data_IF_438204727612
#
_entry.id   IF_438204727612
#
_cell.length_a   1.000
_cell.length_b   1.000
_cell.length_c   1.000
_cell.angle_alpha   90.00
_cell.angle_beta   90.00
_cell.angle_gamma   90.00
#
_symmetry.space_group_name_H-M   'P 1'
#
loop_
_entity.id
_entity.type
_entity.pdbx_description
1 polymer ?
#
# COMPACT_ATOMS: atom_id res chain seq x y z
N UNK A 1 2.58 -6.56 39.12
CA UNK A 1 2.24 -7.66 38.19
C UNK A 1 0.96 -7.48 36.78
N UNK A 2 0.41 -6.31 37.25
CA UNK A 2 -0.75 -6.22 36.22
C UNK A 2 -0.39 -5.28 35.36
N UNK A 3 0.40 -4.75 35.24
CA UNK A 3 0.86 -3.37 33.93
C UNK A 3 1.67 -4.05 32.73
N UNK A 4 2.59 -5.09 33.30
CA UNK A 4 3.45 -6.36 32.19
C UNK A 4 2.42 -6.93 31.89
N UNK A 5 1.49 -7.28 32.11
CA UNK A 5 0.38 -8.16 31.68
C UNK A 5 -0.75 -7.82 30.33
N UNK A 6 -0.87 -6.33 31.08
CA UNK A 6 -1.33 -5.14 29.79
C UNK A 6 -0.66 -5.01 28.76
N UNK A 7 0.84 -4.77 28.95
CA UNK A 7 1.40 -4.83 28.05
C UNK A 7 1.47 -5.74 26.99
N UNK A 8 1.59 -7.12 27.28
CA UNK A 8 1.69 -7.81 26.84
C UNK A 8 0.20 -8.04 25.79
N UNK A 9 -1.09 -7.87 26.41
CA UNK A 9 -2.41 -8.06 25.45
C UNK A 9 -2.28 -6.81 24.15
N UNK A 10 -1.92 -5.88 24.96
CA UNK A 10 -1.59 -4.50 23.76
C UNK A 10 -0.74 -4.85 22.54
N UNK A 11 0.31 -5.35 22.62
CA UNK A 11 1.34 -6.64 22.06
C UNK A 11 0.37 -7.22 21.19
N UNK A 12 -0.16 -8.10 22.00
CA UNK A 12 -1.05 -9.25 21.19
C UNK A 12 -1.70 -8.92 20.38
N UNK A 13 -3.02 -8.00 20.86
CA UNK A 13 -3.86 -7.33 20.06
C UNK A 13 -3.21 -6.31 18.63
N UNK A 14 -1.78 -5.72 18.66
CA UNK A 14 -1.29 -5.09 17.92
C UNK A 14 -0.91 -5.80 16.91
N UNK A 15 -0.36 -6.94 17.16
CA UNK A 15 0.28 -8.32 16.30
C UNK A 15 -0.84 -8.52 15.51
N UNK A 16 -2.36 -9.12 16.05
CA UNK A 16 -3.42 -9.45 15.73
C UNK A 16 -4.23 -8.16 14.74
N UNK A 17 -3.91 -6.94 14.57
CA UNK A 17 -4.20 -5.78 13.42
C UNK A 17 -3.37 -6.25 12.52
N UNK A 18 -2.40 -6.90 12.51
CA UNK A 18 -1.36 -7.51 11.46
C UNK A 18 -1.56 -8.18 10.85
N UNK A 19 -2.44 -9.35 11.59
CA UNK A 19 -2.42 -10.59 11.37
C UNK A 19 -4.13 -10.87 10.81
N UNK A 20 -5.39 -9.87 11.00
CA UNK A 20 -6.61 -9.85 10.91
C UNK A 20 -7.03 -8.85 10.05
N UNK A 21 -5.60 -8.01 9.14
CA UNK A 21 -6.62 -7.46 7.51
C UNK A 21 -6.67 -6.01 8.03
N UNK A 22 -5.86 -5.48 9.09
CA UNK A 22 -5.80 -4.06 9.45
C UNK A 22 -5.18 -3.42 8.10
N UNK A 23 -4.76 -3.83 7.48
CA UNK A 23 -4.03 -3.42 6.07
C UNK A 23 -5.30 -3.42 4.89
N UNK A 24 -6.31 -2.18 4.85
CA UNK A 24 -6.95 -2.56 3.93
C UNK A 24 -5.92 -2.12 2.66
N UNK A 25 -7.09 -2.60 1.98
CA UNK A 25 -6.51 -2.66 -0.10
C UNK A 25 -5.93 -1.33 -0.01
N UNK A 26 -6.96 -0.21 0.27
CA UNK A 26 -6.82 1.00 -0.04
C UNK A 26 -5.12 1.58 0.90
N UNK A 27 -5.08 1.20 1.93
CA UNK A 27 -3.87 1.62 2.66
C UNK A 27 -2.51 1.10 2.12
N UNK A 28 -2.83 -0.08 2.14
CA UNK A 28 -1.66 -1.68 1.05
C UNK A 28 -1.06 -0.28 0.05
N UNK A 29 -2.17 0.10 -0.94
CA UNK A 29 -2.19 0.41 -2.27
C UNK A 29 -1.32 1.39 -2.15
N UNK A 30 -1.90 2.64 -0.99
CA UNK A 30 -1.25 4.11 -0.71
C UNK A 30 0.38 3.71 -0.16
N UNK A 31 0.75 3.05 0.43
CA UNK A 31 2.12 3.09 0.99
C UNK A 31 2.84 2.32 -0.07
N UNK A 32 2.39 1.58 -1.03
CA UNK A 32 3.11 0.86 -2.60
C UNK A 32 3.54 1.26 -3.42
N UNK A 33 2.09 2.85 -3.51
CA UNK A 33 2.60 3.56 -4.78
C UNK A 33 3.18 5.26 -3.92
N UNK A 34 3.34 5.01 -2.64
CA UNK A 34 4.20 6.09 -2.18
C UNK A 34 5.78 5.61 -2.84
N UNK A 35 5.70 4.40 -2.18
CA UNK A 35 7.44 3.94 -2.40
C UNK A 35 7.57 3.71 -4.37
N UNK A 36 6.63 3.50 -5.06
CA UNK A 36 7.01 3.64 -6.42
C UNK A 36 7.01 4.70 -7.04
N UNK A 37 6.61 5.85 -6.45
CA UNK A 37 6.45 7.14 -6.86
C UNK A 37 7.81 7.85 -6.48
N UNK A 38 8.04 7.50 -5.50
CA UNK A 38 9.40 7.93 -5.04
C UNK A 38 10.80 7.28 -5.17
N UNK A 39 10.20 6.24 -5.86
CA UNK A 39 11.81 5.94 -7.15
C UNK A 39 11.92 6.71 -8.87
N UNK A 40 10.44 7.04 -8.78
CA UNK A 40 10.38 7.82 -9.70
C UNK A 40 10.71 9.23 -10.12
N UNK A 41 10.90 9.84 -8.96
CA UNK A 41 10.98 10.60 -8.32
C UNK A 41 12.49 11.71 -9.20
N UNK A 42 13.69 10.45 -9.63
CA UNK A 42 14.78 10.87 -10.08
C UNK A 42 14.94 10.69 -11.51
N UNK A 43 13.33 9.86 -12.20
CA UNK A 43 13.69 9.87 -13.51
C UNK A 43 12.81 10.73 -14.23
N UNK A 44 11.64 11.56 -13.32
CA UNK A 44 10.16 12.37 -14.19
C UNK A 44 10.31 13.43 -12.97
N UNK A 45 11.05 14.00 -12.26
CA UNK A 45 10.94 14.94 -11.83
C UNK A 45 9.64 15.08 -10.02
N UNK A 46 9.86 15.61 -9.18
CA UNK A 46 9.15 16.05 -7.89
C UNK A 46 7.84 15.83 -8.35
N UNK A 47 7.64 16.59 -9.33
CA UNK A 47 5.94 17.30 -9.56
C UNK A 47 5.43 16.24 -10.38
N UNK A 48 5.79 15.21 -11.60
CA UNK A 48 5.13 14.33 -12.37
C UNK A 48 5.14 13.38 -11.47
N UNK A 49 6.24 13.08 -10.39
CA UNK A 49 6.01 11.58 -9.75
C UNK A 49 4.96 12.07 -8.48
N UNK A 50 5.34 13.04 -7.96
CA UNK A 50 3.41 13.44 -7.36
C UNK A 50 2.05 13.07 -8.06
N UNK A 51 2.44 13.88 -9.46
CA UNK A 51 0.73 13.67 -10.03
C UNK A 51 0.61 12.29 -10.29
N UNK A 52 1.46 11.57 -10.48
CA UNK A 52 0.88 9.53 -10.46
C UNK A 52 0.74 9.16 -9.46
N UNK A 53 0.32 9.75 -7.99
CA UNK A 53 0.41 9.03 -6.85
C UNK A 53 -1.25 8.83 -6.33
N UNK A 54 -1.95 9.40 -6.89
CA UNK A 54 -3.25 9.33 -7.02
C UNK A 54 -3.47 8.17 -7.76
N UNK A 55 -3.92 8.58 -9.21
CA UNK A 55 -4.15 7.26 -10.07
C UNK A 55 -3.33 6.28 -9.96
N UNK A 56 -2.12 5.90 -9.41
CA UNK A 56 -1.74 4.45 -8.97
C UNK A 56 -2.53 4.09 -7.69
N UNK A 57 -2.48 4.43 -6.88
CA UNK A 57 -3.74 4.26 -5.47
C UNK A 57 -5.06 3.89 -6.29
N UNK A 58 -5.57 4.78 -7.42
CA UNK A 58 -6.80 3.84 -7.56
C UNK A 58 -7.13 2.48 -8.43
N UNK A 59 -6.00 2.64 -9.25
CA UNK A 59 -5.49 1.28 -10.20
C UNK A 59 -5.07 0.06 -9.30
N UNK A 60 -4.23 0.50 -8.43
CA UNK A 60 -4.01 -0.43 -7.53
C UNK A 60 -5.63 -0.94 -7.07
N UNK A 61 -5.99 -0.27 -5.91
CA UNK A 61 -7.13 -0.58 -5.53
C UNK A 61 -8.35 -1.52 -6.23
N UNK A 62 -8.58 -1.08 -7.29
CA UNK A 62 -9.05 -1.50 -8.54
C UNK A 62 -8.72 -3.27 -8.84
N UNK A 63 -7.73 -2.69 -9.26
CA UNK A 63 -7.15 -4.06 -9.91
C UNK A 63 -7.51 -5.26 -8.60
N UNK A 64 -7.22 -4.84 -7.05
CA UNK A 64 -6.65 -5.76 -5.83
C UNK A 64 -8.22 -6.07 -5.58
N UNK A 65 -9.57 -5.05 -5.70
CA UNK A 65 -10.61 -5.59 -5.75
C UNK A 65 -11.58 -6.50 -6.52
N UNK A 66 -11.00 -6.30 -8.25
CA UNK A 66 -11.26 -7.23 -9.23
C UNK A 66 -10.92 -8.23 -9.49
N UNK A 67 -9.91 -8.45 -8.21
CA UNK A 67 -9.00 -9.88 -8.44
C UNK A 67 -9.44 -10.85 -7.01
N UNK A 68 -10.43 -10.18 -6.23
CA UNK A 68 -10.80 -10.77 -4.41
C UNK A 68 -9.02 -11.23 -3.91
N UNK A 69 -8.13 -9.57 -4.02
CA UNK A 69 -7.05 -9.81 -3.10
C UNK A 69 -7.39 -8.60 -1.95
N UNK A 70 -6.59 -9.20 -0.83
CA UNK A 70 -6.13 -8.14 0.16
C UNK A 70 -5.23 -7.18 0.26
N UNK A 71 -5.04 -6.36 1.02
CA UNK A 71 -3.49 -5.49 1.23
C UNK A 71 -2.61 -6.04 1.91
N UNK A 72 -2.80 -7.59 2.23
CA UNK A 72 -1.43 -8.27 2.33
C UNK A 72 -0.57 -8.50 0.64
N UNK A 73 -1.74 -8.76 0.29
CA UNK A 73 -1.14 -9.52 -1.28
C UNK A 73 -0.58 -8.47 -1.87
N UNK A 74 -1.19 -7.25 -1.54
CA UNK A 74 -0.78 -5.96 -2.42
C UNK A 74 0.69 -5.87 -1.82
N UNK A 75 0.77 -5.64 -0.28
CA UNK A 75 2.63 -5.50 -0.13
C UNK A 75 3.36 -6.59 -0.28
N UNK A 76 2.92 -7.81 -0.64
CA UNK A 76 3.83 -9.35 -0.55
C UNK A 76 3.96 -8.67 -2.33
N UNK A 77 3.36 -9.00 -3.06
CA UNK A 77 3.40 -8.73 -4.37
C UNK A 77 3.47 -7.33 -5.14
N UNK A 78 3.80 -6.15 -4.55
CA UNK A 78 4.25 -4.79 -4.65
C UNK A 78 3.43 -4.84 -5.88
N UNK A 79 1.79 -4.54 -5.56
CA UNK A 79 0.80 -4.67 -6.63
C UNK A 79 0.55 -2.92 -7.50
N UNK A 80 1.34 -2.14 -6.87
CA UNK A 80 1.62 -0.91 -7.26
C UNK A 80 2.45 -1.00 -8.64
N UNK A 81 3.39 -1.68 -8.58
CA UNK A 81 4.17 -1.94 -10.21
C UNK A 81 3.22 -2.06 -11.62
N UNK A 82 2.24 -2.05 -11.70
CA UNK A 82 1.78 -2.44 -12.25
C UNK A 82 2.16 -1.43 -13.95
N UNK A 83 2.42 -2.00 -14.62
CA UNK A 83 3.47 -1.14 -15.72
C UNK A 83 3.34 -0.17 -16.00
N UNK A 84 4.21 1.13 -16.11
CA UNK A 84 4.37 2.36 -16.56
C UNK A 84 4.27 2.56 -17.73
N UNK A 85 3.37 1.52 -18.83
CA UNK A 85 2.99 1.44 -20.03
C UNK A 85 1.50 1.77 -20.21
N UNK A 86 0.93 1.44 -18.90
CA UNK A 86 -0.42 1.78 -18.93
C UNK A 86 -0.69 3.07 -18.68
N UNK A 87 0.13 4.18 -18.24
CA UNK A 87 -0.01 5.65 -17.98
C UNK A 87 0.05 6.55 -19.57
N UNK A 88 -0.93 6.18 -19.84
CA UNK A 88 -1.20 7.24 -21.24
C UNK A 88 -1.27 8.64 -20.54
N UNK A 89 0.06 9.28 -21.30
CA UNK A 89 0.02 10.92 -20.89
C UNK A 89 0.14 11.52 -22.08
N UNK A 90 -1.44 11.31 -21.98
CA UNK A 90 -2.05 12.44 -23.21
C UNK A 90 -1.40 14.00 -22.55
#
# INVERSE_FOLDING_TARGET
MKIKFLLVLAVFFLLSCRELGCFTVKDACKECCKRATAKLKGSLGSEKAWRMREPCIDECVNFAEERDKDGEWVEANQACFLDPSSYKMD
#
